data_IF_170622154068
#
_entry.id   IF_170622154068
#
_cell.length_a   1.000
_cell.length_b   1.000
_cell.length_c   1.000
_cell.angle_alpha   90.00
_cell.angle_beta   90.00
_cell.angle_gamma   90.00
#
_symmetry.space_group_name_H-M   'P 1'
#
loop_
_entity.id
_entity.type
_entity.pdbx_description
1 polymer ?
#
# COMPACT_ATOMS: atom_id res chain seq x y z
N UNK A 1 7.02 3.83 6.16
CA UNK A 1 7.46 2.86 5.69
C UNK A 1 7.62 3.02 4.24
N UNK A 2 9.06 2.48 3.11
CA UNK A 2 8.71 2.83 1.65
C UNK A 2 8.14 1.53 1.36
N UNK A 3 6.67 2.05 0.57
CA UNK A 3 6.13 1.68 -0.22
C UNK A 3 6.43 0.18 -1.37
N UNK A 4 6.27 -0.96 -0.58
CA UNK A 4 6.57 -2.30 -1.34
C UNK A 4 6.40 -2.00 -2.93
N UNK A 5 5.37 -1.88 -3.38
CA UNK A 5 4.50 -1.62 -4.75
C UNK A 5 5.63 -1.17 -5.70
N UNK A 6 6.66 -0.22 -4.88
CA UNK A 6 7.60 0.64 -5.75
C UNK A 6 8.80 0.10 -5.86
N UNK A 7 9.10 -0.53 -6.98
CA UNK A 7 10.74 -1.40 -7.35
C UNK A 7 11.39 -0.18 -6.92
N UNK A 8 12.59 -0.41 -6.18
CA UNK A 8 13.85 0.85 -5.96
C UNK A 8 14.86 0.15 -6.55
N UNK A 9 15.61 1.03 -7.92
CA UNK A 9 16.90 1.11 -8.70
C UNK A 9 17.95 2.52 -8.47
N UNK A 10 18.97 1.82 -8.96
CA UNK A 10 19.92 3.19 -8.72
C UNK A 10 19.93 3.62 -10.01
N UNK A 11 19.50 4.74 -10.39
CA UNK A 11 19.80 5.22 -11.77
C UNK A 11 20.80 6.23 -11.55
N UNK A 12 21.24 6.35 -11.33
CA UNK A 12 23.04 7.17 -11.39
C UNK A 12 23.59 6.72 -9.85
N UNK A 13 25.11 7.41 -9.84
CA UNK A 13 25.47 7.19 -9.00
C UNK A 13 24.87 7.54 -7.08
N UNK A 14 24.03 8.95 -7.74
CA UNK A 14 23.69 9.97 -6.55
C UNK A 14 21.56 9.49 -6.69
N UNK A 15 21.19 9.14 -7.87
CA UNK A 15 19.97 8.94 -7.68
C UNK A 15 19.17 7.71 -7.50
N UNK A 16 18.40 7.82 -6.64
CA UNK A 16 17.41 6.44 -6.54
C UNK A 16 16.19 6.11 -7.33
N UNK A 17 16.00 5.76 -8.12
CA UNK A 17 14.31 5.50 -9.09
C UNK A 17 13.25 4.44 -8.06
N UNK A 18 12.29 4.65 -8.06
CA UNK A 18 11.14 4.42 -7.14
C UNK A 18 10.12 3.89 -8.49
N UNK A 19 9.75 3.24 -8.94
CA UNK A 19 8.77 2.52 -9.66
C UNK A 19 9.15 1.93 -11.13
N UNK A 20 8.78 1.47 -11.70
CA UNK A 20 9.23 1.13 -13.13
C UNK A 20 8.15 1.55 -14.28
N UNK A 21 6.87 1.81 -13.72
CA UNK A 21 6.00 2.14 -14.84
C UNK A 21 6.20 3.75 -15.09
N UNK A 22 6.15 4.49 -16.24
CA UNK A 22 6.49 6.16 -16.10
C UNK A 22 5.57 6.78 -15.34
N UNK A 23 4.28 6.12 -15.43
CA UNK A 23 3.02 7.17 -14.39
C UNK A 23 3.12 6.91 -13.03
N UNK A 24 4.01 6.45 -12.57
CA UNK A 24 4.09 6.58 -11.08
C UNK A 24 5.59 6.04 -10.47
N UNK A 25 6.36 6.32 -11.56
CA UNK A 25 7.81 6.60 -11.44
C UNK A 25 8.62 7.55 -10.48
N UNK A 26 9.12 7.92 -9.60
CA UNK A 26 10.14 9.04 -9.33
C UNK A 26 11.44 8.58 -8.94
N UNK A 27 12.37 9.89 -9.48
CA UNK A 27 13.74 9.69 -9.37
C UNK A 27 13.64 10.94 -7.69
N UNK A 28 14.41 10.54 -7.28
CA UNK A 28 15.14 10.91 -5.92
C UNK A 28 16.27 11.01 -5.70
N UNK A 29 17.27 12.19 -5.62
CA UNK A 29 18.26 12.84 -5.72
C UNK A 29 18.60 14.26 -4.94
N UNK A 30 19.94 14.30 -4.55
CA UNK A 30 20.90 13.33 -4.57
C UNK A 30 20.66 12.49 -3.17
N UNK A 31 21.19 11.76 -3.27
CA UNK A 31 21.32 10.03 -2.03
C UNK A 31 22.82 10.02 -1.92
N UNK A 32 23.63 10.18 -1.30
CA UNK A 32 24.22 9.33 -1.24
C UNK A 32 24.10 7.71 -0.30
N UNK A 33 25.54 7.53 -0.18
CA UNK A 33 25.64 6.51 0.36
C UNK A 33 24.98 6.56 1.94
N UNK A 34 25.29 6.75 2.74
CA UNK A 34 24.60 6.76 3.45
C UNK A 34 23.45 7.07 4.04
N UNK A 35 22.82 7.97 2.81
CA UNK A 35 21.39 7.88 2.66
C UNK A 35 20.71 6.88 2.11
N UNK A 36 21.27 6.03 0.91
CA UNK A 36 21.01 4.98 0.62
C UNK A 36 21.09 3.90 1.40
N UNK A 37 21.73 4.02 2.41
CA UNK A 37 21.67 2.35 3.48
C UNK A 37 20.23 2.94 4.76
N UNK A 38 20.45 3.92 4.53
CA UNK A 38 19.54 4.85 5.68
C UNK A 38 17.47 4.45 5.04
N UNK A 39 17.63 4.31 3.91
CA UNK A 39 15.89 4.21 3.60
C UNK A 39 15.69 2.80 3.55
N UNK A 40 17.44 1.95 3.42
CA UNK A 40 16.42 0.30 4.19
C UNK A 40 16.06 0.46 5.13
N UNK A 41 16.27 1.41 5.88
CA UNK A 41 15.82 1.09 7.47
C UNK A 41 14.18 1.61 7.23
N UNK A 42 13.86 2.20 6.28
CA UNK A 42 12.26 2.69 6.11
C UNK A 42 11.45 1.16 6.00
N UNK A 43 11.83 0.20 6.84
CA UNK A 43 10.48 -1.37 6.06
C UNK A 43 9.37 -1.05 7.12
N UNK A 44 9.55 -0.05 7.98
CA UNK A 44 7.97 0.14 8.09
C UNK A 44 7.95 -0.44 9.81
N UNK A 45 9.13 -0.85 10.46
CA UNK A 45 9.35 -1.44 11.98
C UNK A 45 10.09 -0.21 13.04
N UNK A 46 10.44 0.50 12.61
CA UNK A 46 10.77 2.20 13.20
C UNK A 46 10.01 3.10 12.93
N UNK A 47 9.66 3.95 14.28
CA UNK A 47 8.87 4.96 14.23
C UNK A 47 10.49 6.02 14.11
N UNK A 48 9.75 7.14 14.32
CA UNK A 48 10.96 8.70 13.74
C UNK A 48 11.64 8.82 14.57
N UNK A 49 11.66 8.71 16.31
CA UNK A 49 12.63 8.93 17.07
C UNK A 49 14.05 7.64 16.83
N UNK A 50 13.46 6.19 16.74
CA UNK A 50 14.34 5.46 16.36
C UNK A 50 15.00 5.41 14.91
N UNK A 51 14.33 6.27 14.10
CA UNK A 51 15.13 6.30 13.00
C UNK A 51 16.14 7.74 13.09
N UNK A 52 15.94 8.49 13.78
CA UNK A 52 16.92 9.94 14.11
C UNK A 52 18.27 8.66 14.43
N UNK A 53 17.68 8.03 15.57
CA UNK A 53 19.17 7.42 16.34
C UNK A 53 20.04 7.04 15.49
N UNK A 54 19.29 6.32 14.46
CA UNK A 54 20.13 5.37 13.49
C UNK A 54 20.66 6.12 12.39
N UNK A 55 20.11 7.13 12.17
CA UNK A 55 21.10 8.60 11.18
C UNK A 55 21.73 8.69 11.97
N UNK A 56 21.84 9.12 12.85
CA UNK A 56 23.32 9.74 13.94
C UNK A 56 24.03 8.16 13.97
N UNK A 57 23.84 7.57 14.43
CA UNK A 57 24.93 6.21 14.02
C UNK A 57 25.22 6.06 13.02
N UNK A 58 24.76 6.59 11.86
CA UNK A 58 25.75 6.31 10.45
C UNK A 58 25.87 7.38 10.41
N UNK A 59 26.11 8.14 10.74
CA UNK A 59 26.57 9.69 10.47
C UNK A 59 25.96 10.90 9.66
N UNK A 60 24.89 10.51 9.78
CA UNK A 60 23.83 11.33 8.57
C UNK A 60 23.88 12.68 9.69
N UNK A 61 24.02 13.89 8.79
CA UNK A 61 23.83 15.58 9.63
C UNK A 61 22.57 15.37 10.35
N UNK A 62 22.51 15.99 11.37
CA UNK A 62 21.44 16.58 12.71
C UNK A 62 20.05 17.13 10.79
N UNK A 63 19.09 16.76 11.48
CA UNK A 63 17.86 16.98 10.32
C UNK A 63 18.02 16.15 8.90
N UNK A 64 18.81 15.64 8.60
CA UNK A 64 18.93 14.81 7.33
C UNK A 64 18.04 13.66 7.22
N UNK A 65 17.54 13.17 8.93
CA UNK A 65 16.64 11.86 8.71
C UNK A 65 14.91 12.82 8.43
N UNK A 66 14.83 13.56 8.97
CA UNK A 66 13.44 14.11 9.04
C UNK A 66 13.02 14.91 7.42
N UNK A 67 14.06 15.28 6.67
CA UNK A 67 14.20 16.32 5.89
C UNK A 67 13.61 15.52 4.22
N UNK A 68 14.34 14.11 4.64
CA UNK A 68 14.49 12.76 3.72
C UNK A 68 12.85 11.83 4.34
N UNK A 69 12.42 12.00 4.98
CA UNK A 69 11.10 11.32 5.44
C UNK A 69 10.05 12.54 4.71
N UNK A 70 9.89 13.60 4.89
CA UNK A 70 9.37 14.71 4.51
C UNK A 70 8.93 14.87 2.81
N UNK A 71 10.60 14.78 2.52
CA UNK A 71 10.67 14.73 0.96
C UNK A 71 9.93 13.38 0.63
N UNK A 72 10.17 11.93 0.56
CA UNK A 72 9.50 11.00 0.69
C UNK A 72 8.26 11.12 0.40
N UNK A 73 7.59 11.62 1.71
CA UNK A 73 6.46 11.44 2.33
C UNK A 73 5.03 12.46 1.23
N UNK A 74 6.24 13.74 0.53
CA UNK A 74 5.69 14.66 -0.13
C UNK A 74 5.50 13.89 -1.77
N UNK A 75 6.42 12.95 -2.04
CA UNK A 75 6.94 12.52 -3.16
C UNK A 75 5.95 10.90 -3.28
N UNK A 76 5.03 10.85 -2.20
CA UNK A 76 3.72 9.59 -2.31
C UNK A 76 4.55 8.66 -2.44
N UNK A 77 5.92 8.45 -1.64
CA UNK A 77 6.89 6.82 -1.60
C UNK A 77 6.73 6.31 -0.43
N UNK A 78 6.07 7.27 0.62
CA UNK A 78 6.06 6.16 2.34
C UNK A 78 4.52 6.20 2.13
N UNK A 79 4.45 5.08 2.97
CA UNK A 79 3.11 4.54 3.30
C UNK A 79 3.09 4.26 4.91
N UNK A 80 1.92 4.47 5.60
CA UNK A 80 1.95 4.60 7.22
C UNK A 80 1.60 3.07 7.68
N UNK A 81 2.38 2.05 8.49
CA UNK A 81 1.85 0.87 8.32
C UNK A 81 0.42 1.14 9.51
N UNK A 82 1.04 2.06 10.34
CA UNK A 82 -0.61 1.76 11.36
C UNK A 82 -1.95 3.03 10.83
N UNK A 83 -1.41 3.28 10.04
CA UNK A 83 -2.25 4.90 9.58
C UNK A 83 -3.61 3.77 8.78
N UNK A 84 -4.79 4.79 8.52
CA UNK A 84 -6.27 4.72 7.94
C UNK A 84 -7.26 4.18 9.08
N UNK A 85 -7.15 4.14 9.96
CA UNK A 85 -8.20 4.56 10.81
C UNK A 85 -8.90 3.28 11.70
N UNK A 86 -9.83 3.24 12.30
CA UNK A 86 -10.65 2.43 13.14
C UNK A 86 -10.68 0.44 11.85
N UNK A 87 -10.86 1.27 10.72
CA UNK A 87 -11.15 -0.06 9.95
C UNK A 87 -10.37 -0.70 9.51
N UNK A 88 -9.44 -0.06 9.63
CA UNK A 88 -8.05 -0.67 9.06
C UNK A 88 -7.30 -1.00 10.26
N UNK A 89 -7.82 -1.08 11.30
CA UNK A 89 -7.33 -1.58 12.48
C UNK A 89 -7.24 -2.73 12.93
N UNK A 90 -9.08 -2.59 12.07
CA UNK A 90 -9.62 -4.01 12.71
C UNK A 90 -9.12 -5.47 10.87
N UNK A 91 -9.48 -4.71 10.18
CA UNK A 91 -8.41 -5.08 8.69
C UNK A 91 -7.07 -6.23 8.77
N UNK A 92 -6.41 -5.61 9.64
CA UNK A 92 -5.04 -6.34 9.90
C UNK A 92 -5.37 -7.31 11.14
N UNK A 93 -6.32 -7.27 11.92
CA UNK A 93 -6.31 -8.44 13.09
C UNK A 93 -6.83 -9.50 12.30
N UNK A 94 -7.60 -9.30 11.12
CA UNK A 94 -7.91 -10.73 9.89
C UNK A 94 -6.49 -11.56 8.99
N UNK A 95 -5.11 -10.84 9.84
CA UNK A 95 -3.80 -11.45 9.03
C UNK A 95 -4.16 -12.30 7.90
N UNK A 96 -4.61 -13.40 7.71
CA UNK A 96 -4.27 -14.46 6.67
C UNK A 96 -5.20 -13.66 5.54
N UNK A 97 -6.40 -13.57 5.86
CA UNK A 97 -7.46 -12.70 4.68
C UNK A 97 -6.63 -11.21 4.47
N UNK A 98 -6.25 -10.66 4.86
CA UNK A 98 -5.35 -9.44 4.38
C UNK A 98 -3.77 -10.02 3.60
N UNK A 99 -3.74 -10.66 4.15
CA UNK A 99 -1.83 -11.38 3.01
C UNK A 99 -2.74 -11.95 1.46
N UNK A 100 -3.94 -12.23 1.44
CA UNK A 100 -4.29 -12.38 0.46
C UNK A 100 -4.74 -10.93 -1.04
N UNK A 101 -5.15 -9.95 0.37
CA UNK A 101 -5.59 -8.72 -0.76
C UNK A 101 -4.05 -7.65 -0.88
N UNK A 102 -2.88 -7.93 -0.14
CA UNK A 102 -1.91 -7.74 -0.24
C UNK A 102 -1.30 -7.35 -2.08
N UNK A 103 -1.78 -7.96 -2.90
CA UNK A 103 -1.36 -7.10 -4.43
C UNK A 103 -2.49 -6.25 -4.64
N UNK A 104 -4.06 -5.64 -3.98
CA UNK A 104 -4.97 -4.70 -4.34
C UNK A 104 -4.18 -3.51 -3.45
N UNK A 105 -3.96 -4.17 -2.32
CA UNK A 105 -3.21 -2.70 -1.44
C UNK A 105 -1.87 -2.42 -2.04
N UNK A 106 -1.04 -3.18 -2.63
CA UNK A 106 0.19 -2.66 -3.37
C UNK A 106 -0.35 -1.62 -4.69
N UNK A 107 -1.35 -1.90 -4.98
CA UNK A 107 -2.05 -1.09 -6.24
C UNK A 107 -3.04 0.19 -5.95
N UNK A 108 -3.63 -0.13 -4.61
CA UNK A 108 -4.14 1.11 -3.91
C UNK A 108 -3.10 2.38 -3.55
N UNK A 109 -2.49 1.44 -2.86
CA UNK A 109 -0.75 2.65 -2.45
C UNK A 109 -0.36 3.54 -3.15
N UNK A 110 -0.42 2.84 -5.14
CA UNK A 110 0.10 3.52 -5.62
C UNK A 110 -0.63 4.48 -6.34
N UNK A 111 -1.83 4.26 -6.44
CA UNK A 111 -3.41 4.86 -6.74
C UNK A 111 -3.36 6.47 -5.76
N UNK A 112 -3.47 5.47 -4.73
CA UNK A 112 -3.68 6.67 -3.42
C UNK A 112 -2.21 6.94 -2.54
N UNK A 113 -1.77 8.04 -3.23
CA UNK A 113 -0.12 7.89 -2.55
C UNK A 113 -0.30 8.42 -1.12
N UNK A 114 -1.60 8.54 -0.56
CA UNK A 114 -1.31 9.37 1.02
C UNK A 114 -1.11 8.22 2.49
N UNK A 115 -0.01 8.33 3.26
CA UNK A 115 -0.03 7.58 3.97
C UNK A 115 -1.14 6.86 4.68
N UNK A 116 -1.31 5.74 4.72
CA UNK A 116 -2.31 5.06 5.14
C UNK A 116 -3.42 4.63 4.63
N UNK A 117 -3.45 5.70 3.31
CA UNK A 117 -4.77 5.90 2.61
C UNK A 117 -5.27 4.37 1.98
N UNK A 118 -4.35 3.66 1.74
CA UNK A 118 -4.97 2.46 0.87
C UNK A 118 -5.31 1.62 1.64
N UNK A 119 -4.96 0.94 3.19
CA UNK A 119 -5.82 0.55 4.28
C UNK A 119 -7.19 1.24 4.45
N UNK A 120 -7.09 2.74 4.39
CA UNK A 120 -8.42 3.25 4.90
C UNK A 120 -9.32 2.73 3.65
N UNK A 121 -9.13 2.79 2.70
CA UNK A 121 -9.94 2.41 1.64
C UNK A 121 -10.10 0.83 1.31
N UNK A 122 -9.46 0.16 1.77
CA UNK A 122 -9.55 -1.20 1.74
C UNK A 122 -10.35 -1.61 3.52
N UNK A 123 -9.96 -0.93 4.16
CA UNK A 123 -11.48 -0.52 5.37
C UNK A 123 -12.48 -0.46 4.65
N UNK A 124 -12.52 0.56 4.12
CA UNK A 124 -14.03 1.28 3.60
C UNK A 124 -14.86 0.04 2.94
N UNK A 125 -13.88 -0.33 2.11
CA UNK A 125 -14.20 -1.74 1.02
C UNK A 125 -14.83 -2.77 1.84
N UNK A 126 -14.08 -3.43 2.51
CA UNK A 126 -14.81 -4.21 3.65
C UNK A 126 -16.22 -3.85 4.65
N UNK A 127 -16.31 -2.48 4.85
CA UNK A 127 -17.82 -2.16 5.55
C UNK A 127 -18.38 -1.90 4.23
N UNK A 128 -18.29 -2.31 2.86
CA UNK A 128 -19.19 -2.18 1.92
C UNK A 128 -20.63 -4.07 2.08
N UNK A 129 -21.68 -3.49 1.80
CA UNK A 129 -22.74 -4.46 1.36
C UNK A 129 -23.06 -4.09 -0.38
N UNK A 130 -22.71 -5.21 -1.30
CA UNK A 130 -23.04 -5.11 -2.76
C UNK A 130 -24.09 -6.00 -2.73
N UNK A 131 -25.10 -5.81 -3.74
CA UNK A 131 -25.89 -6.79 -4.03
C UNK A 131 -26.24 -7.52 -5.41
N UNK A 132 -25.70 -8.75 -5.99
CA UNK A 132 -25.35 -9.01 -7.32
C UNK A 132 -26.94 -9.19 -7.43
N UNK A 133 -27.90 -8.74 -8.46
CA UNK A 133 -29.26 -9.19 -8.75
C UNK A 133 -28.56 -10.20 -10.33
N UNK A 134 -29.21 -11.41 -10.36
CA UNK A 134 -28.88 -12.67 -11.50
C UNK A 134 -27.51 -13.13 -11.38
N UNK A 135 -27.82 -13.76 -11.21
CA UNK A 135 -26.86 -15.33 -10.61
C UNK A 135 -26.18 -15.83 -12.09
N UNK A 136 -26.72 -15.60 -13.23
CA UNK A 136 -26.33 -15.84 -14.88
C UNK A 136 -24.62 -15.65 -14.99
N UNK A 137 -24.35 -16.13 -15.93
CA UNK A 137 -22.71 -16.46 -16.12
C UNK A 137 -22.00 -15.21 -15.75
N UNK A 138 -22.53 -13.72 -15.97
CA UNK A 138 -21.63 -12.86 -15.49
C UNK A 138 -21.85 -12.14 -13.87
N UNK A 139 -23.31 -12.34 -13.75
CA UNK A 139 -23.00 -12.03 -11.77
C UNK A 139 -23.04 -12.89 -11.39
N UNK A 140 -22.33 -14.18 -11.49
CA UNK A 140 -21.28 -15.43 -10.24
C UNK A 140 -20.50 -14.84 -10.68
N UNK A 141 -19.60 -14.31 -11.55
CA UNK A 141 -18.09 -14.19 -11.98
C UNK A 141 -17.93 -13.11 -10.89
N UNK A 142 -18.89 -11.86 -11.23
CA UNK A 142 -18.59 -10.32 -10.52
C UNK A 142 -18.68 -11.03 -8.73
N UNK A 143 -20.30 -11.48 -8.56
CA UNK A 143 -20.01 -12.02 -7.15
C UNK A 143 -19.11 -12.19 -6.45
N UNK A 144 -18.22 -13.51 -6.99
CA UNK A 144 -17.40 -14.51 -6.58
C UNK A 144 -15.94 -12.93 -6.38
N UNK A 145 -15.67 -12.31 -7.51
CA UNK A 145 -14.80 -11.27 -7.55
C UNK A 145 -14.29 -9.97 -6.67
N UNK A 146 -16.03 -9.80 -6.28
CA UNK A 146 -16.27 -9.19 -5.32
C UNK A 146 -16.05 -9.49 -4.06
N UNK A 147 -16.28 -10.78 -3.40
CA UNK A 147 -15.89 -11.15 -2.30
C UNK A 147 -14.35 -11.57 -2.49
N UNK A 148 -13.94 -11.90 -3.41
CA UNK A 148 -12.68 -11.98 -3.50
C UNK A 148 -11.60 -10.94 -3.80
N UNK A 149 -12.59 -9.49 -3.82
CA UNK A 149 -11.95 -8.50 -3.79
C UNK A 149 -11.86 -7.82 -1.94
N UNK A 150 -12.49 -8.41 -1.33
CA UNK A 150 -12.34 -8.12 0.13
C UNK A 150 -13.57 -7.35 0.42
N UNK A 151 -14.20 -7.04 -0.50
CA UNK A 151 -15.73 -6.50 0.12
C UNK A 151 -16.84 -6.96 0.86
N UNK A 152 -16.92 -6.81 2.35
CA UNK A 152 -17.65 -7.41 4.01
C UNK A 152 -18.90 -8.86 3.36
N UNK A 153 -19.91 -7.82 2.46
CA UNK A 153 -21.23 -8.78 2.07
C UNK A 153 -21.55 -8.62 0.76
N UNK A 154 -21.42 -9.76 0.10
CA UNK A 154 -22.34 -9.51 -1.33
C UNK A 154 -23.32 -11.00 -1.51
N UNK A 155 -24.59 -10.23 -1.32
CA UNK A 155 -25.86 -10.68 -1.24
C UNK A 155 -26.17 -11.08 -3.02
N UNK A 156 -26.51 -12.32 -3.72
CA UNK A 156 -26.52 -12.57 -4.73
C UNK A 156 -28.16 -13.21 -4.81
N UNK A 157 -28.77 -12.66 -5.71
CA UNK A 157 -30.31 -12.45 -5.68
C UNK A 157 -30.41 -13.14 -7.20
N UNK A 158 -30.89 -14.45 -7.02
CA UNK A 158 -31.29 -14.68 -8.73
C UNK A 158 -32.88 -15.53 -8.56
N UNK A 159 -33.64 -15.91 -9.25
CA UNK A 159 -34.89 -16.59 -9.34
C UNK A 159 -35.07 -17.78 -10.76
N UNK A 160 -33.63 -17.61 -11.88
CA UNK A 160 -33.65 -18.62 -12.73
C UNK A 160 -33.22 -20.20 -11.83
N UNK A 161 -33.20 -21.10 -12.62
CA UNK A 161 -32.85 -22.63 -12.82
C UNK A 161 -31.65 -22.83 -13.27
N UNK A 162 -30.81 -23.38 -12.73
CA UNK A 162 -29.42 -23.65 -14.11
C UNK A 162 -29.87 -24.67 -14.67
N UNK A 163 -29.91 -24.46 -15.70
CA UNK A 163 -30.33 -25.59 -17.19
C UNK A 163 -29.45 -26.06 -17.87
N UNK A 164 -29.05 -27.24 -18.73
CA UNK A 164 -28.14 -27.34 -19.20
C UNK A 164 -27.57 -26.71 -20.63
N UNK A 165 -26.19 -26.93 -20.90
CA UNK A 165 -25.90 -26.12 -22.06
C UNK A 165 -26.24 -26.76 -22.67
#
# INVERSE_FOLDING_TARGET
MLKPALRRSWRSRDTVQFGVAPAHAVAVGPVDTATGSFLGLLDGTRGMPLLREEARAAGLPEGRADALVERLSAAGLLDDPRGGGEGAAALRKTGAALERLRPDLASLSVLHPGPGEAMRLMGARQAMRVQVRGAGRVGAAVAALLSASGVGQVDVMDGGCVEPW
#
